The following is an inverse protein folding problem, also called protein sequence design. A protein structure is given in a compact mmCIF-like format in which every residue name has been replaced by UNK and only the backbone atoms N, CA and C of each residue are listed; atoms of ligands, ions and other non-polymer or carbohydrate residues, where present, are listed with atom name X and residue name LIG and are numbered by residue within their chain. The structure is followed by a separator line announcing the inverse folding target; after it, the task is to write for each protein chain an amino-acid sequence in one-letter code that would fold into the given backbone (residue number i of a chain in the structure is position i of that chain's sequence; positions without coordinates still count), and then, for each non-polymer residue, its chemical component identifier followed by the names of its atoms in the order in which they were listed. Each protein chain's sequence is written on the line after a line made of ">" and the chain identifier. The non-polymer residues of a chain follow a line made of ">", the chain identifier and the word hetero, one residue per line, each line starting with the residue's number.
data_IF_572613735408
#
_entry.id   IF_572613735408
#
_cell.length_a   1.000
_cell.length_b   1.000
_cell.length_c   1.000
_cell.angle_alpha   90.00
_cell.angle_beta   90.00
_cell.angle_gamma   90.00
#
_symmetry.space_group_name_H-M   'P 1'
#
loop_
_entity.id
_entity.type
_entity.pdbx_description
1 polymer ?
#
# COMPACT_ATOMS: atom_id res chain seq x y z
N UNK A 1 -44.66 -35.99 33.70
CA UNK A 1 -43.22 -35.26 33.33
C UNK A 1 -42.11 -36.69 33.46
N UNK A 2 -41.93 -37.39 32.22
CA UNK A 2 -41.07 -38.86 32.58
C UNK A 2 -40.49 -38.72 30.93
N UNK A 3 -39.23 -37.50 31.03
CA UNK A 3 -38.38 -36.87 29.98
C UNK A 3 -37.42 -38.51 29.63
N UNK A 4 -37.03 -39.08 30.68
CA UNK A 4 -35.97 -40.27 30.70
C UNK A 4 -36.58 -41.78 31.05
N UNK A 5 -36.82 -42.40 30.10
CA UNK A 5 -36.70 -43.96 30.38
C UNK A 5 -36.03 -44.34 30.05
N UNK A 6 -35.36 -45.22 30.92
CA UNK A 6 -34.02 -45.87 31.27
C UNK A 6 -34.09 -46.99 30.67
N UNK A 7 -35.31 -47.59 30.41
CA UNK A 7 -35.69 -49.16 30.05
C UNK A 7 -35.81 -49.53 28.68
N UNK A 8 -35.60 -48.48 27.79
CA UNK A 8 -35.83 -48.85 25.92
C UNK A 8 -34.22 -49.30 25.80
N UNK A 9 -34.17 -50.04 25.79
CA UNK A 9 -33.36 -50.95 25.06
C UNK A 9 -32.94 -50.79 23.58
N UNK A 10 -31.64 -49.69 23.15
CA UNK A 10 -32.14 -49.35 21.80
C UNK A 10 -32.39 -50.08 20.66
N UNK A 11 -33.11 -50.17 19.73
CA UNK A 11 -32.68 -50.98 18.68
C UNK A 11 -31.95 -51.25 17.76
N UNK A 12 -31.53 -51.68 16.50
CA UNK A 12 -30.87 -52.00 15.56
C UNK A 12 -30.62 -50.74 14.68
N UNK A 13 -32.23 -50.17 14.75
CA UNK A 13 -32.23 -49.07 13.78
C UNK A 13 -31.30 -47.49 14.58
N UNK A 14 -31.73 -47.53 15.96
CA UNK A 14 -30.64 -46.64 16.78
C UNK A 14 -29.63 -46.61 16.67
N UNK A 15 -29.04 -47.62 16.54
CA UNK A 15 -27.70 -48.00 15.88
C UNK A 15 -27.56 -47.45 14.46
N UNK A 16 -27.81 -48.23 13.65
CA UNK A 16 -27.70 -47.28 12.24
C UNK A 16 -27.82 -45.96 12.37
N UNK A 17 -29.10 -45.01 12.46
CA UNK A 17 -29.34 -43.72 12.97
C UNK A 17 -27.38 -42.94 13.69
N UNK A 18 -27.26 -43.58 14.53
CA UNK A 18 -26.06 -43.32 15.52
C UNK A 18 -24.74 -43.18 14.57
N UNK A 19 -24.47 -44.68 13.63
CA UNK A 19 -23.93 -44.65 12.50
C UNK A 19 -23.71 -43.68 11.37
N UNK A 20 -24.53 -43.50 10.90
CA UNK A 20 -24.94 -42.43 9.94
C UNK A 20 -24.44 -41.21 10.16
N UNK A 21 -25.18 -40.47 11.82
CA UNK A 21 -24.56 -39.32 11.79
C UNK A 21 -23.27 -38.87 12.79
N UNK A 22 -22.76 -40.37 12.70
CA UNK A 22 -21.00 -40.35 12.88
C UNK A 22 -20.72 -40.51 11.58
N UNK A 23 -20.77 -40.59 10.84
CA UNK A 23 -20.30 -40.84 8.93
C UNK A 23 -20.93 -39.29 8.90
N UNK A 24 -21.68 -38.71 8.59
CA UNK A 24 -21.81 -37.34 8.63
C UNK A 24 -21.46 -36.28 9.22
N UNK A 25 -20.82 -36.32 10.51
CA UNK A 25 -19.91 -35.67 11.12
C UNK A 25 -18.93 -35.46 10.93
N UNK A 26 -17.96 -37.08 10.60
CA UNK A 26 -16.76 -37.19 10.13
C UNK A 26 -16.56 -36.45 9.15
N UNK A 27 -17.63 -36.42 7.69
CA UNK A 27 -17.46 -35.95 6.48
C UNK A 27 -17.59 -33.99 6.71
N UNK A 28 -18.31 -33.78 7.15
CA UNK A 28 -18.26 -32.33 7.69
C UNK A 28 -17.24 -32.09 8.14
N UNK A 29 -16.63 -32.91 9.31
CA UNK A 29 -14.94 -32.57 9.75
C UNK A 29 -14.25 -32.46 8.74
N UNK A 30 -13.96 -33.22 7.86
CA UNK A 30 -13.43 -33.36 6.58
C UNK A 30 -13.63 -32.20 5.57
N UNK A 31 -14.86 -31.98 5.15
CA UNK A 31 -15.01 -30.56 4.57
C UNK A 31 -14.25 -28.95 5.09
N UNK A 32 -14.75 -28.76 6.66
CA UNK A 32 -13.88 -27.98 7.66
C UNK A 32 -12.36 -27.99 7.25
N UNK A 33 -11.63 -29.05 7.56
CA UNK A 33 -10.10 -29.14 7.43
C UNK A 33 -9.40 -28.78 5.98
N UNK A 34 -10.19 -28.98 5.03
CA UNK A 34 -9.92 -28.37 3.37
C UNK A 34 -10.37 -27.50 3.28
N UNK A 35 -11.43 -26.71 3.71
CA UNK A 35 -11.58 -25.57 3.06
C UNK A 35 -10.71 -24.45 3.96
N UNK A 36 -10.37 -24.58 5.11
CA UNK A 36 -8.93 -24.10 6.44
C UNK A 36 -7.98 -23.88 5.35
N UNK A 37 -7.59 -25.37 4.43
CA UNK A 37 -6.02 -25.51 4.03
C UNK A 37 -6.72 -24.59 2.20
N UNK A 38 -7.58 -24.78 1.78
CA UNK A 38 -7.67 -24.10 0.29
C UNK A 38 -7.83 -22.48 0.92
N UNK A 39 -8.63 -21.75 2.28
CA UNK A 39 -8.46 -20.68 2.63
C UNK A 39 -7.15 -20.02 3.03
N UNK A 40 -6.35 -20.85 3.63
CA UNK A 40 -4.75 -20.11 4.15
C UNK A 40 -3.98 -20.18 2.49
N UNK A 41 -4.06 -21.16 1.67
CA UNK A 41 -3.71 -21.15 0.21
C UNK A 41 -4.26 -19.96 -0.58
N UNK A 42 -5.42 -19.58 -0.24
CA UNK A 42 -6.44 -18.42 -1.26
C UNK A 42 -5.41 -17.24 -0.59
N UNK A 43 -5.09 -17.03 1.02
CA UNK A 43 -4.15 -16.00 1.71
C UNK A 43 -3.04 -15.55 1.35
N UNK A 44 -2.50 -16.71 1.28
CA UNK A 44 -0.78 -16.83 0.86
C UNK A 44 -0.62 -16.38 -0.55
N UNK A 45 -1.55 -16.83 -1.23
CA UNK A 45 -2.05 -16.50 -3.00
C UNK A 45 -1.98 -14.97 -2.56
N UNK A 46 -2.92 -14.31 -2.12
CA UNK A 46 -3.24 -12.74 -2.12
C UNK A 46 -2.16 -12.20 -1.75
N UNK A 47 -1.61 -12.02 -0.70
CA UNK A 47 -0.26 -11.94 -0.43
C UNK A 47 0.55 -11.64 -1.14
N UNK A 48 1.19 -12.50 -2.02
CA UNK A 48 2.11 -12.40 -2.82
C UNK A 48 1.48 -11.70 -4.32
N UNK A 49 0.46 -11.68 -4.86
CA UNK A 49 -0.50 -10.71 -5.73
C UNK A 49 -0.12 -9.42 -5.16
N UNK A 50 -0.81 -9.19 -3.82
CA UNK A 50 -0.60 -7.57 -3.64
C UNK A 50 1.08 -7.04 -3.37
N UNK A 51 1.66 -8.32 -3.02
CA UNK A 51 3.22 -7.62 -2.45
C UNK A 51 4.01 -7.62 -4.24
N UNK A 52 3.44 -8.27 -5.25
CA UNK A 52 3.95 -8.18 -6.47
C UNK A 52 3.27 -7.02 -7.20
N UNK A 53 1.82 -6.77 -6.76
CA UNK A 53 1.46 -5.09 -7.54
C UNK A 53 1.61 -3.61 -6.47
N UNK A 54 2.27 -4.18 -5.39
CA UNK A 54 2.95 -2.78 -4.56
C UNK A 54 4.22 -2.80 -5.14
N UNK A 55 4.87 -3.40 -5.21
CA UNK A 55 6.11 -3.01 -5.74
C UNK A 55 6.16 -2.84 -7.58
N UNK A 56 5.11 -3.16 -7.80
CA UNK A 56 5.37 -2.91 -9.62
C UNK A 56 4.95 -1.32 -9.30
N UNK A 57 4.03 -0.82 -8.89
CA UNK A 57 3.17 0.61 -8.32
C UNK A 57 4.55 1.40 -8.11
N UNK A 58 5.42 0.82 -7.13
CA UNK A 58 6.26 1.73 -6.68
C UNK A 58 7.49 1.76 -7.82
N UNK A 59 7.63 0.99 -8.84
CA UNK A 59 8.49 1.01 -9.66
C UNK A 59 7.70 1.98 -11.01
N UNK A 60 6.97 2.27 -10.90
CA UNK A 60 6.33 3.44 -11.78
C UNK A 60 6.76 5.06 -11.08
N UNK A 61 7.11 5.10 -9.86
CA UNK A 61 6.68 6.22 -9.21
C UNK A 61 8.37 7.34 -9.48
N UNK A 62 9.33 6.57 -9.81
CA UNK A 62 10.22 7.65 -10.05
C UNK A 62 9.94 8.19 -11.68
N UNK A 63 9.04 7.76 -12.34
CA UNK A 63 8.86 8.54 -13.11
C UNK A 63 8.12 10.09 -13.46
N UNK A 64 7.06 9.78 -12.42
CA UNK A 64 5.90 10.62 -12.04
C UNK A 64 6.93 11.79 -11.16
N UNK A 65 7.40 11.51 -10.19
CA UNK A 65 8.39 12.48 -9.86
C UNK A 65 9.46 13.41 -10.64
N UNK A 66 10.10 12.44 -11.21
CA UNK A 66 10.66 13.26 -12.51
C UNK A 66 10.02 14.12 -13.22
N UNK A 67 8.65 13.77 -13.58
CA UNK A 67 7.54 14.73 -14.25
C UNK A 67 7.74 16.20 -13.40
N UNK A 68 7.46 15.83 -11.98
CA UNK A 68 6.72 16.67 -11.40
C UNK A 68 8.14 17.61 -11.36
N UNK A 69 8.94 17.32 -11.04
CA UNK A 69 10.66 17.86 -10.92
C UNK A 69 11.01 18.53 -11.72
N UNK A 70 10.75 18.28 -13.40
CA UNK A 70 10.66 18.69 -14.77
C UNK A 70 9.51 19.97 -14.91
N UNK A 71 8.29 19.38 -14.21
CA UNK A 71 7.18 20.73 -14.59
C UNK A 71 7.60 21.80 -13.39
N UNK A 72 8.11 21.26 -12.58
CA UNK A 72 8.31 22.83 -11.37
C UNK A 72 9.31 23.53 -11.53
N UNK A 73 10.14 22.85 -12.28
CA UNK A 73 11.47 23.57 -12.95
C UNK A 73 11.09 24.40 -13.85
N UNK A 74 9.88 24.15 -15.13
CA UNK A 74 9.57 24.62 -16.03
C UNK A 74 8.91 26.11 -15.77
N UNK A 75 8.01 25.90 -14.47
CA UNK A 75 7.16 26.97 -13.70
C UNK A 75 8.21 27.86 -13.40
N UNK A 76 8.94 27.47 -12.57
CA UNK A 76 10.18 28.31 -11.50
C UNK A 76 11.06 29.23 -13.17
N UNK A 77 11.65 28.66 -14.23
CA UNK A 77 12.12 29.70 -15.07
C UNK A 77 11.26 30.79 -16.03
N UNK A 78 9.95 30.25 -16.54
CA UNK A 78 9.09 31.34 -16.46
C UNK A 78 8.09 31.86 -16.12
N UNK A 79 8.30 31.97 -14.26
CA UNK A 79 8.02 32.08 -13.23
C UNK A 79 6.36 32.20 -13.51
N UNK A 80 5.97 31.32 -13.49
CA UNK A 80 4.33 31.22 -13.86
C UNK A 80 3.83 30.62 -12.43
N UNK A 81 3.03 31.24 -12.03
CA UNK A 81 2.31 30.92 -10.06
C UNK A 81 1.58 29.86 -10.25
N UNK A 82 0.93 30.26 -11.31
CA UNK A 82 -0.39 28.88 -11.27
C UNK A 82 0.10 27.34 -11.75
N UNK A 83 1.12 27.14 -12.67
CA UNK A 83 1.75 26.22 -13.25
C UNK A 83 2.55 25.66 -11.73
N UNK A 84 3.20 26.26 -10.79
CA UNK A 84 3.87 25.70 -9.48
C UNK A 84 2.82 25.52 -8.33
N UNK A 85 1.97 26.26 -8.21
CA UNK A 85 1.16 25.61 -7.91
C UNK A 85 0.17 24.63 -7.63
N UNK A 86 0.06 24.13 -9.46
CA UNK A 86 -0.73 23.18 -9.67
C UNK A 86 0.56 21.94 -9.36
N UNK A 87 1.70 21.69 -9.83
CA UNK A 87 2.43 21.17 -9.25
C UNK A 87 3.08 20.54 -8.34
N UNK A 88 2.77 21.88 -7.14
CA UNK A 88 3.14 21.27 -5.27
C UNK A 88 2.20 20.40 -5.26
N UNK A 89 0.82 20.73 -5.65
CA UNK A 89 -0.35 20.09 -5.11
C UNK A 89 -0.22 18.28 -5.35
N UNK A 90 0.24 18.78 -6.92
CA UNK A 90 -0.07 17.24 -7.44
C UNK A 90 1.15 16.27 -6.74
N UNK A 91 2.34 17.02 -6.22
CA UNK A 91 3.42 16.07 -5.65
C UNK A 91 3.04 15.88 -4.34
N UNK A 92 2.33 16.40 -3.55
CA UNK A 92 1.51 16.15 -2.55
C UNK A 92 0.82 15.13 -2.56
N UNK A 93 0.10 14.82 -3.87
CA UNK A 93 -1.21 13.95 -3.94
C UNK A 93 0.28 12.53 -4.57
N UNK A 94 0.91 12.82 -5.10
CA UNK A 94 1.98 11.25 -5.34
C UNK A 94 2.37 11.24 -4.20
N UNK A 95 2.91 12.12 -3.14
CA UNK A 95 3.43 11.52 -2.26
C UNK A 95 3.19 11.10 -1.25
N UNK A 96 1.91 11.58 -0.90
CA UNK A 96 0.54 10.88 -0.02
C UNK A 96 0.44 9.16 -0.32
N UNK A 97 0.69 9.06 -1.85
CA UNK A 97 -0.02 7.90 -2.19
C UNK A 97 1.84 6.79 -1.99
N UNK A 98 2.31 7.53 -2.58
CA UNK A 98 3.76 6.70 -2.20
C UNK A 98 3.88 6.21 -0.64
N UNK A 99 3.97 7.49 0.25
CA UNK A 99 3.82 6.79 1.44
C UNK A 99 2.75 5.62 2.26
N UNK A 100 1.86 5.56 1.45
CA UNK A 100 1.04 5.00 1.93
C UNK A 100 1.19 3.07 1.26
N UNK A 101 1.82 3.46 -0.19
CA UNK A 101 2.73 2.12 -0.46
C UNK A 101 3.54 1.38 0.43
N UNK A 102 4.76 2.77 1.12
CA UNK A 102 5.35 2.18 1.74
C UNK A 102 5.56 1.97 3.21
N UNK A 103 4.09 2.42 3.63
CA UNK A 103 3.99 1.69 4.54
C UNK A 103 3.71 0.38 5.16
N UNK A 104 4.69 -0.79 4.73
CA UNK A 104 4.71 -1.59 5.16
C UNK A 104 4.66 -2.39 6.77
N UNK A 105 4.48 -2.99 7.13
CA UNK A 105 4.86 -3.43 8.79
C UNK A 105 5.85 -3.68 9.49
N UNK A 106 7.12 -2.93 7.74
CA UNK A 106 8.41 -3.20 8.63
C UNK A 106 9.43 -1.58 8.53
N UNK A 107 10.16 -1.06 9.65
CA UNK A 107 9.77 -0.20 9.69
C UNK A 107 11.36 0.48 8.62
N UNK A 108 11.88 -0.68 7.88
CA UNK A 108 12.75 -0.23 6.74
C UNK A 108 12.61 1.29 5.51
N UNK A 109 11.09 1.72 5.33
CA UNK A 109 11.20 2.97 5.13
C UNK A 109 10.68 4.16 5.67
N UNK A 110 10.83 4.04 7.18
CA UNK A 110 10.23 5.45 7.99
C UNK A 110 11.44 6.42 7.78
N UNK A 111 12.12 6.69 7.34
CA UNK A 111 13.28 7.81 7.22
C UNK A 111 12.77 8.23 6.00
N UNK A 112 12.58 7.92 4.75
CA UNK A 112 12.17 8.28 3.61
C UNK A 112 10.75 8.66 3.59
N UNK A 113 9.13 7.91 4.48
CA UNK A 113 8.28 8.54 4.53
C UNK A 113 8.54 9.43 5.31
N UNK A 114 8.54 10.18 6.92
CA UNK A 114 9.06 10.88 6.89
C UNK A 114 9.63 12.24 6.30
N UNK A 115 10.51 12.31 5.41
CA UNK A 115 11.04 12.83 4.42
C UNK A 115 9.93 13.44 3.28
N UNK A 116 9.10 12.52 3.36
CA UNK A 116 8.23 13.20 2.06
C UNK A 116 7.22 13.86 2.70
N UNK A 117 6.79 13.28 3.98
CA UNK A 117 6.18 14.20 4.88
C UNK A 117 6.62 15.70 4.98
N UNK A 118 7.66 15.69 5.68
CA UNK A 118 7.95 16.87 6.01
C UNK A 118 8.09 17.67 4.39
N UNK A 119 8.56 17.53 3.57
CA UNK A 119 8.77 18.06 1.85
C UNK A 119 6.83 18.13 1.49
N UNK A 120 6.20 17.44 2.06
CA UNK A 120 4.78 17.71 1.56
C UNK A 120 4.26 18.69 2.19
N UNK A 121 4.60 19.14 3.56
CA UNK A 121 4.20 20.13 4.09
C UNK A 121 4.78 21.24 4.17
N UNK A 122 6.10 21.13 3.39
CA UNK A 122 7.01 22.15 3.07
C UNK A 122 6.29 23.04 1.38
N UNK A 123 6.16 21.79 0.53
CA UNK A 123 5.71 21.88 -0.40
C UNK A 123 3.49 23.00 -0.32
N UNK A 124 3.03 22.13 0.14
CA UNK A 124 1.59 23.07 0.33
C UNK A 124 1.68 24.43 1.61
N UNK A 125 2.82 24.45 2.22
CA UNK A 125 3.04 25.80 2.87
C UNK A 125 3.68 26.53 1.46
N UNK A 126 4.62 26.56 0.39
CA UNK A 126 5.18 27.08 -0.45
C UNK A 126 3.74 28.01 -1.27
N UNK A 127 3.01 26.56 -1.42
CA UNK A 127 1.79 26.61 -2.28
C UNK A 127 1.15 27.83 -1.80
N UNK A 128 0.74 28.32 -0.23
CA UNK A 128 -0.15 29.18 0.43
C UNK A 128 0.80 30.58 0.16
N UNK A 129 2.10 30.48 0.03
CA UNK A 129 3.04 31.77 -0.07
C UNK A 129 2.40 32.15 -1.64
N UNK A 130 2.64 31.53 -2.50
CA UNK A 130 2.30 32.15 -3.68
C UNK A 130 0.93 32.24 -4.11
N UNK A 131 0.33 31.71 -3.28
CA UNK A 131 -1.01 31.83 -3.15
C UNK A 131 -1.46 33.68 -2.74
N UNK A 132 -1.05 33.81 -1.68
CA UNK A 132 -1.07 35.15 -0.91
C UNK A 132 -0.34 36.44 -1.41
N UNK A 133 0.85 36.24 -2.20
CA UNK A 133 1.45 37.20 -2.66
C UNK A 133 0.79 37.92 -3.84
N UNK A 134 0.58 39.01 -4.12
CA UNK A 134 0.16 39.43 -5.34
C UNK A 134 1.07 39.48 -6.76
N UNK A 135 2.31 39.41 -6.60
CA UNK A 135 3.04 39.11 -7.15
C UNK A 135 4.46 38.57 -6.68
N UNK A 136 4.12 37.00 -7.18
CA UNK A 136 5.32 36.37 -6.48
C UNK A 136 6.22 36.34 -7.41
N UNK A 137 7.45 36.09 -6.51
CA UNK A 137 8.87 35.84 -7.23
C UNK A 137 8.68 33.85 -6.96
N UNK A 138 7.94 33.54 -8.32
CA UNK A 138 8.22 31.91 -7.99
C UNK A 138 9.35 31.30 -7.62
N UNK A 139 10.16 31.63 -8.16
CA UNK A 139 11.69 31.29 -8.31
C UNK A 139 12.32 31.59 -6.62
N UNK A 140 12.14 32.18 -6.26
CA UNK A 140 12.44 32.86 -4.85
C UNK A 140 12.09 32.46 -4.01
N UNK A 141 10.50 32.48 -4.31
CA UNK A 141 9.59 31.06 -3.10
C UNK A 141 9.97 30.08 -3.49
N UNK A 142 9.88 28.92 -4.54
CA UNK A 142 9.90 27.49 -4.67
C UNK A 142 11.18 26.79 -4.73
N UNK A 143 12.59 27.95 -5.07
CA UNK A 143 14.12 27.33 -5.49
C UNK A 143 14.16 26.22 -3.88
N UNK A 144 13.97 26.33 -2.86
CA UNK A 144 14.27 25.76 -1.68
C UNK A 144 13.63 23.92 -1.95
N UNK A 145 12.06 24.06 -1.91
CA UNK A 145 11.58 23.04 -1.58
C UNK A 145 11.68 22.33 -3.34
N UNK A 146 11.83 22.92 -4.61
CA UNK A 146 12.54 22.35 -5.67
C UNK A 146 13.68 21.41 -5.41
N UNK A 147 14.45 21.73 -4.75
CA UNK A 147 15.29 20.75 -4.41
C UNK A 147 15.17 19.72 -3.53
N UNK A 148 14.09 20.16 -2.86
CA UNK A 148 14.09 19.02 -1.50
C UNK A 148 13.22 17.66 -2.74
N UNK A 149 12.51 18.57 -3.05
CA UNK A 149 11.54 17.70 -3.93
C UNK A 149 12.28 16.42 -5.43
N UNK A 150 13.21 16.83 -5.47
CA UNK A 150 14.67 16.32 -6.26
C UNK A 150 15.00 15.10 -5.95
N UNK A 151 15.83 15.53 -4.15
CA UNK A 151 16.39 14.84 -2.91
C UNK A 151 15.53 13.77 -3.06
N UNK A 152 14.55 13.89 -2.44
CA UNK A 152 13.16 12.72 -2.39
C UNK A 152 12.90 12.15 -3.53
N UNK A 153 13.09 12.85 -4.89
CA UNK A 153 12.61 11.50 -6.10
C UNK A 153 14.11 10.86 -6.32
N UNK A 154 15.26 11.49 -5.75
CA UNK A 154 16.42 10.89 -6.03
C UNK A 154 16.63 9.34 -4.84
N UNK A 155 15.79 9.52 -3.76
CA UNK A 155 15.75 8.83 -2.72
C UNK A 155 14.86 7.19 -2.99
N UNK A 156 13.95 8.05 -3.82
CA UNK A 156 12.73 7.31 -4.44
C UNK A 156 13.16 6.09 -5.43
N UNK A 157 13.88 6.49 -6.60
CA UNK A 157 14.74 5.57 -7.15
C UNK A 157 15.48 4.49 -6.27
N UNK A 158 16.45 5.15 -5.26
CA UNK A 158 17.17 3.97 -4.44
C UNK A 158 16.35 3.11 -4.22
N UNK A 159 15.24 3.39 -3.14
CA UNK A 159 14.22 2.58 -2.62
C UNK A 159 13.64 1.27 -3.96
N UNK A 160 13.35 2.02 -5.14
CA UNK A 160 13.01 1.03 -6.46
C UNK A 160 13.83 0.56 -6.89
N UNK A 161 15.04 0.28 -6.98
CA UNK A 161 16.13 -0.06 -7.26
C UNK A 161 16.32 -1.50 -6.35
N UNK A 162 15.91 -1.22 -4.97
CA UNK A 162 16.17 -2.27 -3.88
C UNK A 162 14.96 -3.43 -4.36
N UNK A 163 13.79 -2.85 -4.46
CA UNK A 163 12.92 -3.64 -4.46
C UNK A 163 13.01 -4.13 -5.86
N UNK A 164 13.48 -3.41 -6.71
CA UNK A 164 13.55 -4.37 -8.21
C UNK A 164 14.68 -5.30 -8.42
N UNK A 165 15.58 -5.01 -7.25
CA UNK A 165 16.69 -6.45 -7.09
C UNK A 165 16.32 -7.37 -6.01
N UNK A 166 14.94 -7.11 -5.42
CA UNK A 166 14.79 -8.15 -4.42
C UNK A 166 13.46 -9.38 -5.46
N UNK A 167 12.80 -8.52 -6.07
CA UNK A 167 12.13 -9.26 -6.75
C UNK A 167 13.00 -9.63 -8.45
N UNK A 168 13.89 -9.12 -9.16
CA UNK A 168 14.35 -9.77 -9.96
C UNK A 168 15.97 -10.93 -9.17
N UNK A 169 15.96 -11.45 -8.43
CA UNK A 169 16.54 -12.49 -7.74
C UNK A 169 15.24 -13.73 -7.32
N UNK A 170 14.86 -13.79 -8.46
CA UNK A 170 14.28 -15.32 -8.32
C UNK A 170 15.35 -16.63 -8.12
N UNK A 171 16.31 -16.94 -7.55
CA UNK A 171 16.76 -17.82 -7.39
C UNK A 171 18.27 -18.18 -7.19
N UNK A 172 18.53 -17.41 -6.02
CA UNK A 172 19.85 -18.32 -4.76
C UNK A 172 18.98 -18.63 -3.77
#
# INVERSE_FOLDING_TARGET
>A
MQWFDSTVNPGWFDWLGMAVALVGFAVTIFQVVRTRSAAKTATDALEKAQTVLTANMLIALPGQYSLIVSELDHAIRLNQGDMAIRTLVRYGHLAQETIALLQSPTDEHSELCQQLIDTTTRALNTKEKLVQTAEPDVRAISKRVAKEIDEVSVGMSGVVSTIRNKIGAPGV
#
